data_IF_076654640452
#
_entry.id   IF_076654640452
#
_cell.length_a   1.000
_cell.length_b   1.000
_cell.length_c   1.000
_cell.angle_alpha   90.00
_cell.angle_beta   90.00
_cell.angle_gamma   90.00
#
_symmetry.space_group_name_H-M   'P 1'
#
loop_
_entity.id
_entity.type
_entity.pdbx_description
1 polymer ?
#
# COMPACT_ATOMS: atom_id res chain seq x y z
N UNK A 1 -5.50 27.08 -21.93
CA UNK A 1 -6.45 26.29 -20.75
C UNK A 1 -5.31 26.20 -19.91
N UNK A 2 -5.57 26.61 -18.42
CA UNK A 2 -4.58 26.30 -17.68
C UNK A 2 -4.55 25.06 -17.17
N UNK A 3 -3.61 24.02 -17.14
CA UNK A 3 -3.63 22.70 -16.87
C UNK A 3 -3.76 22.35 -15.50
N UNK A 4 -5.22 22.03 -14.73
CA UNK A 4 -5.90 22.04 -13.62
C UNK A 4 -4.78 20.84 -13.12
N UNK A 5 -4.14 20.98 -12.23
CA UNK A 5 -3.56 19.83 -11.88
C UNK A 5 -4.27 18.83 -10.95
N UNK A 6 -4.19 18.00 -11.14
CA UNK A 6 -5.27 16.83 -10.32
C UNK A 6 -4.99 16.75 -8.68
N UNK A 7 -5.71 17.39 -8.36
CA UNK A 7 -5.84 16.98 -6.89
C UNK A 7 -6.51 15.30 -6.34
N UNK A 8 -4.98 14.86 -5.61
CA UNK A 8 -4.88 13.85 -5.43
C UNK A 8 -4.70 13.77 -3.45
N UNK A 9 -5.37 13.04 -3.00
CA UNK A 9 -5.54 12.66 -1.53
C UNK A 9 -4.96 11.65 -1.27
N UNK A 10 -4.22 12.41 -0.38
CA UNK A 10 -3.19 10.45 0.38
C UNK A 10 -3.77 9.83 1.27
N UNK A 11 -3.78 8.90 1.69
CA UNK A 11 -4.90 8.51 2.86
C UNK A 11 -3.81 6.97 3.67
N UNK A 12 -3.49 6.70 4.67
CA UNK A 12 -3.14 5.28 5.15
C UNK A 12 -3.86 4.90 6.32
N UNK A 13 -3.82 3.59 6.31
CA UNK A 13 -4.53 2.86 7.51
C UNK A 13 -3.85 2.65 8.85
N UNK A 14 -4.12 3.18 9.51
CA UNK A 14 -3.05 2.94 10.76
C UNK A 14 -3.87 2.04 12.08
N UNK A 15 -3.18 1.16 12.77
CA UNK A 15 -4.01 0.28 14.06
C UNK A 15 -2.73 0.23 14.83
N UNK A 16 -3.59 0.05 15.96
CA UNK A 16 -2.35 -0.42 17.44
C UNK A 16 -0.78 -1.33 17.12
N UNK A 17 -1.36 -2.22 16.48
CA UNK A 17 -0.34 -3.00 15.86
C UNK A 17 1.30 -2.04 14.94
N UNK A 18 1.06 -1.42 14.65
CA UNK A 18 1.00 -0.48 13.67
C UNK A 18 2.89 -0.06 14.36
N UNK A 19 2.04 0.63 15.78
CA UNK A 19 3.85 1.13 16.78
C UNK A 19 4.71 1.27 16.27
N UNK A 20 5.42 -0.37 16.38
CA UNK A 20 7.05 -0.54 16.08
C UNK A 20 7.09 -0.15 14.76
N UNK A 21 6.89 0.14 13.55
CA UNK A 21 7.01 0.79 12.61
C UNK A 21 6.71 1.81 11.93
N UNK A 22 5.54 2.56 12.11
CA UNK A 22 4.52 3.19 11.41
C UNK A 22 5.24 4.74 11.49
N UNK A 23 5.87 5.37 12.22
CA UNK A 23 6.99 6.41 12.33
C UNK A 23 7.70 6.32 11.40
N UNK A 24 8.62 5.60 11.24
CA UNK A 24 9.91 5.17 10.13
C UNK A 24 9.10 4.76 9.06
N UNK A 25 8.33 4.57 8.38
CA UNK A 25 7.56 4.10 7.37
C UNK A 25 7.10 5.10 6.81
N UNK A 26 6.10 5.93 7.28
CA UNK A 26 5.79 7.03 7.13
C UNK A 26 6.46 7.75 6.88
N UNK A 27 7.29 8.23 7.35
CA UNK A 27 8.78 9.45 6.75
C UNK A 27 9.28 8.88 5.54
N UNK A 28 9.46 7.52 5.24
CA UNK A 28 9.88 6.89 4.25
C UNK A 28 8.90 7.27 2.93
N UNK A 29 7.74 6.46 3.67
CA UNK A 29 6.36 6.93 2.33
C UNK A 29 6.60 8.17 1.40
N UNK A 30 6.18 9.36 2.68
CA UNK A 30 6.55 10.92 2.09
C UNK A 30 7.61 11.33 1.62
N UNK A 31 8.57 10.83 1.62
CA UNK A 31 10.26 10.76 1.06
C UNK A 31 10.30 10.14 -0.59
N UNK A 32 9.27 9.09 -0.56
CA UNK A 32 9.80 8.47 -1.69
C UNK A 32 8.53 8.34 -2.81
N UNK A 33 7.61 8.92 -2.21
CA UNK A 33 6.44 9.49 -2.98
C UNK A 33 6.65 10.73 -3.24
N UNK A 34 6.92 11.86 -2.94
CA UNK A 34 7.42 12.99 -3.39
C UNK A 34 6.82 13.67 -4.02
N UNK A 35 5.40 13.76 -3.66
CA UNK A 35 3.95 14.28 -4.34
C UNK A 35 3.21 15.20 -3.58
N UNK A 36 3.06 16.05 -4.28
CA UNK A 36 2.43 17.49 -3.52
C UNK A 36 1.09 17.01 -3.18
N UNK A 37 0.55 16.01 -2.29
CA UNK A 37 -0.64 15.66 -2.16
C UNK A 37 -2.02 16.88 -1.87
N UNK A 38 -3.04 17.23 -1.98
CA UNK A 38 -3.69 17.85 -2.06
C UNK A 38 -4.44 17.48 -0.03
N UNK A 39 -4.18 16.28 0.50
CA UNK A 39 -4.48 16.48 2.05
C UNK A 39 -3.54 15.05 1.91
N UNK A 40 -3.12 14.52 3.32
CA UNK A 40 -3.05 13.69 3.85
C UNK A 40 -3.19 13.34 4.87
N UNK A 41 -3.82 12.07 5.04
CA UNK A 41 -5.28 11.47 5.73
C UNK A 41 -3.98 10.19 6.59
N UNK A 42 -3.96 10.26 7.71
CA UNK A 42 -3.80 8.76 8.42
C UNK A 42 -4.95 8.13 9.31
N UNK A 43 -5.68 7.08 9.01
CA UNK A 43 -7.08 6.61 8.98
C UNK A 43 -6.85 5.24 10.39
N UNK A 44 -6.93 6.03 11.65
CA UNK A 44 -6.46 5.27 12.66
C UNK A 44 -7.63 4.45 13.15
N UNK A 45 -7.21 3.10 13.28
CA UNK A 45 -8.68 2.79 14.24
C UNK A 45 -7.88 2.18 15.83
N UNK A 46 -8.18 2.31 16.65
CA UNK A 46 -7.99 1.85 17.79
C UNK A 46 -8.52 0.65 18.53
N UNK A 47 -9.06 0.34 17.45
CA UNK A 47 -10.30 -0.93 17.62
C UNK A 47 -8.85 -2.21 17.96
N UNK A 48 -9.79 -3.35 19.17
CA UNK A 48 -8.53 -4.79 19.21
C UNK A 48 -8.56 -5.33 17.65
N UNK A 49 -7.81 -5.54 17.36
CA UNK A 49 -7.21 -6.83 16.34
C UNK A 49 -7.88 -7.72 16.50
N UNK A 50 -8.36 -8.70 15.27
CA UNK A 50 -8.95 -9.89 15.64
C UNK A 50 -8.52 -10.83 14.40
N UNK A 51 -8.66 -12.10 14.61
CA UNK A 51 -8.09 -13.23 13.07
C UNK A 51 -6.36 -13.17 13.56
N UNK A 52 -6.23 -13.04 12.27
CA UNK A 52 -4.58 -13.26 11.74
C UNK A 52 -3.70 -11.95 12.69
N UNK A 53 -4.78 -10.87 12.87
CA UNK A 53 -3.57 -10.06 13.46
C UNK A 53 -3.44 -9.83 15.02
N UNK A 54 -4.25 -10.27 15.73
CA UNK A 54 -4.46 -10.80 17.23
C UNK A 54 -2.57 -11.22 17.78
N UNK A 55 -2.50 -12.03 16.55
CA UNK A 55 -1.03 -12.39 17.41
C UNK A 55 0.30 -11.33 16.89
N UNK A 56 0.04 -10.37 16.48
CA UNK A 56 1.28 -9.04 16.06
C UNK A 56 1.57 -8.87 17.56
N UNK A 57 2.53 -8.00 17.35
CA UNK A 57 3.50 -7.45 18.41
C UNK A 57 2.07 -6.31 18.59
N UNK A 58 1.66 -5.49 19.52
CA UNK A 58 1.07 -4.69 19.26
C UNK A 58 1.52 -3.51 20.12
N UNK A 59 1.44 -2.23 19.78
CA UNK A 59 1.67 -1.20 20.25
C UNK A 59 0.48 -0.83 21.16
N UNK A 60 0.85 0.35 22.24
CA UNK A 60 -0.28 0.68 22.91
C UNK A 60 -1.17 1.93 22.32
N UNK A 61 -2.48 2.15 22.20
CA UNK A 61 -2.43 3.36 21.72
C UNK A 61 -2.49 4.58 22.28
N UNK A 62 -2.41 4.68 23.12
CA UNK A 62 -0.96 6.14 23.87
C UNK A 62 0.17 6.25 22.45
N UNK A 63 1.31 5.34 22.70
CA UNK A 63 2.19 5.17 21.60
C UNK A 63 2.34 5.58 20.46
N UNK A 64 0.82 4.86 19.57
CA UNK A 64 0.13 5.69 18.23
C UNK A 64 0.19 6.64 18.31
N UNK A 65 -0.63 7.19 19.08
CA UNK A 65 -1.57 8.60 18.96
C UNK A 65 0.20 9.70 19.40
N UNK A 66 1.04 9.24 19.96
CA UNK A 66 2.16 10.30 20.04
C UNK A 66 3.05 9.85 18.92
N UNK A 67 3.05 9.00 17.96
CA UNK A 67 3.71 8.92 16.61
C UNK A 67 2.54 9.83 15.75
N UNK A 68 1.56 9.88 15.96
CA UNK A 68 0.79 10.51 14.86
C UNK A 68 0.80 12.16 15.47
N UNK A 69 1.02 12.89 16.27
CA UNK A 69 1.07 13.73 16.94
C UNK A 69 2.61 14.24 16.52
N UNK A 70 3.23 13.70 16.25
CA UNK A 70 4.67 14.05 15.85
C UNK A 70 4.64 14.42 14.64
N UNK A 71 4.22 13.40 13.78
CA UNK A 71 3.70 13.14 12.33
C UNK A 71 3.07 14.77 11.90
N UNK A 72 1.80 14.88 12.75
CA UNK A 72 1.32 16.74 12.48
C UNK A 72 2.05 17.52 12.90
N UNK A 73 2.97 17.17 13.60
CA UNK A 73 3.62 18.48 14.17
C UNK A 73 4.57 19.22 12.92
N UNK A 74 5.59 17.49 12.53
CA UNK A 74 6.10 17.51 11.51
C UNK A 74 5.62 18.02 9.91
N UNK A 75 4.42 18.09 9.49
CA UNK A 75 3.20 18.31 8.78
C UNK A 75 4.02 16.89 7.22
N UNK A 76 4.32 15.91 8.12
CA UNK A 76 4.01 15.00 7.49
C UNK A 76 2.81 14.53 6.88
N UNK A 77 1.76 14.65 7.75
CA UNK A 77 0.44 14.37 7.33
C UNK A 77 -0.66 15.60 8.27
N UNK A 78 -1.64 15.27 7.27
CA UNK A 78 -2.10 16.96 7.91
C UNK A 78 -3.20 16.55 8.68
N UNK A 79 -3.77 15.39 8.72
CA UNK A 79 -4.96 15.09 9.88
C UNK A 79 -5.03 13.77 10.00
N UNK A 80 -5.35 13.66 11.14
CA UNK A 80 -5.51 11.85 11.69
C UNK A 80 -7.47 11.82 12.09
N UNK A 81 -7.70 10.93 11.38
CA UNK A 81 -9.25 10.33 11.07
C UNK A 81 -9.41 9.60 12.35
N UNK A 82 -9.87 9.53 13.52
CA UNK A 82 -9.91 8.19 14.10
C UNK A 82 -11.68 7.53 13.77
N UNK A 83 -11.37 6.37 13.08
CA UNK A 83 -12.53 5.59 12.80
C UNK A 83 -13.68 5.47 13.91
N UNK A 84 -14.51 5.45 13.39
CA UNK A 84 -15.81 5.91 14.73
C UNK A 84 -16.30 4.43 14.37
N UNK A 85 -16.46 3.75 15.51
CA UNK A 85 -17.74 2.42 15.78
C UNK A 85 -18.75 2.49 15.87
N UNK A 86 -19.54 3.53 15.44
CA UNK A 86 -21.10 3.42 16.10
C UNK A 86 -21.64 3.09 14.75
N UNK A 87 -22.91 2.65 15.02
CA UNK A 87 -24.02 1.78 14.31
C UNK A 87 -24.38 2.54 13.33
N UNK A 88 -24.42 4.16 13.28
CA UNK A 88 -24.64 5.22 12.55
C UNK A 88 -24.02 5.30 11.51
N UNK A 89 -22.84 5.62 11.63
CA UNK A 89 -21.62 5.39 10.64
C UNK A 89 -21.45 4.38 9.77
N UNK A 90 -21.52 2.91 10.58
CA UNK A 90 -21.30 1.53 9.96
C UNK A 90 -22.28 1.77 8.94
N UNK A 91 -23.58 2.27 9.44
CA UNK A 91 -24.88 1.57 8.55
C UNK A 91 -24.32 2.73 7.37
N UNK A 92 -24.13 3.77 7.51
CA UNK A 92 -23.95 4.80 6.44
C UNK A 92 -22.80 4.57 5.36
N UNK A 93 -21.70 3.95 5.96
CA UNK A 93 -20.54 3.47 4.84
C UNK A 93 -21.25 2.50 4.15
N UNK A 94 -21.99 1.76 5.16
CA UNK A 94 -22.18 0.38 4.35
C UNK A 94 -23.34 0.43 3.20
N UNK A 95 -23.64 1.02 3.39
CA UNK A 95 -25.36 1.63 2.47
C UNK A 95 -24.36 2.64 1.37
N UNK A 96 -23.42 3.32 1.44
CA UNK A 96 -23.26 3.80 0.30
C UNK A 96 -22.68 2.79 -0.50
N UNK A 97 -21.63 2.00 0.10
CA UNK A 97 -20.95 1.39 -0.66
C UNK A 97 -20.91 0.19 -1.33
N UNK A 98 -22.20 -0.77 -0.50
CA UNK A 98 -22.51 -2.43 -0.74
C UNK A 98 -24.14 -1.52 -1.22
N UNK A 99 -24.97 -1.08 -0.40
CA UNK A 99 -26.32 -0.48 -0.37
C UNK A 99 -26.79 -1.69 0.05
N UNK A 100 -26.11 -2.45 1.01
CA UNK A 100 -26.45 -3.53 1.84
C UNK A 100 -25.93 -3.31 3.82
N UNK A 101 -26.22 -2.95 4.26
CA UNK A 101 -26.08 -3.26 5.88
C UNK A 101 -25.37 -4.18 6.40
N UNK A 102 -25.73 -5.38 6.03
CA UNK A 102 -25.65 -6.92 6.46
C UNK A 102 -24.04 -7.27 5.98
N UNK A 103 -23.47 -6.32 5.10
CA UNK A 103 -22.02 -6.58 4.92
C UNK A 103 -21.48 -7.02 6.21
N UNK A 104 -20.40 -7.88 6.55
CA UNK A 104 -19.24 -7.86 7.85
C UNK A 104 -18.56 -6.78 7.62
N UNK A 105 -17.90 -5.97 8.47
CA UNK A 105 -16.91 -5.11 9.17
C UNK A 105 -15.81 -5.36 8.86
N UNK A 106 -15.25 -6.81 8.88
CA UNK A 106 -14.33 -7.49 8.29
C UNK A 106 -14.17 -8.85 7.88
N UNK A 107 -13.43 -8.93 6.70
CA UNK A 107 -13.58 -10.20 6.72
C UNK A 107 -12.91 -11.34 6.95
N UNK A 108 -13.50 -12.74 6.67
CA UNK A 108 -13.16 -13.77 7.13
C UNK A 108 -11.77 -14.01 7.90
N UNK A 109 -10.65 -13.01 7.32
CA UNK A 109 -9.27 -13.32 7.95
C UNK A 109 -9.02 -11.98 9.07
N UNK A 110 -9.96 -11.58 9.67
CA UNK A 110 -9.94 -10.53 10.22
C UNK A 110 -9.42 -8.69 9.72
N UNK A 111 -9.57 -8.81 8.31
CA UNK A 111 -9.54 -7.74 8.20
C UNK A 111 -10.24 -6.75 7.79
N UNK A 112 -10.31 -5.42 8.15
CA UNK A 112 -11.13 -4.66 7.99
C UNK A 112 -11.50 -4.03 7.17
N UNK A 113 -12.53 -4.61 6.66
CA UNK A 113 -13.53 -4.04 5.60
C UNK A 113 -14.09 -2.38 5.53
N UNK A 114 -14.66 -2.29 6.65
CA UNK A 114 -14.92 -0.97 6.84
C UNK A 114 -14.30 0.38 7.21
N UNK A 115 -12.79 -0.03 7.91
CA UNK A 115 -11.76 1.05 8.05
C UNK A 115 -11.37 1.40 6.44
N UNK A 116 -11.47 0.46 5.44
CA UNK A 116 -10.68 1.05 4.31
C UNK A 116 -11.71 1.73 3.82
N UNK A 117 -13.42 1.51 3.72
CA UNK A 117 -14.45 1.86 3.19
C UNK A 117 -14.11 3.73 3.93
N UNK A 118 -14.00 3.68 5.28
CA UNK A 118 -14.14 4.82 5.92
C UNK A 118 -12.80 5.88 5.15
N UNK A 119 -11.95 5.12 5.42
CA UNK A 119 -10.36 5.89 4.80
C UNK A 119 -11.14 6.51 3.58
N UNK A 120 -11.30 5.58 2.67
CA UNK A 120 -11.88 6.16 1.10
C UNK A 120 -12.93 7.39 1.25
N UNK A 121 -13.87 7.10 2.51
CA UNK A 121 -15.24 7.78 2.24
C UNK A 121 -14.69 9.56 3.01
N UNK A 122 -13.65 9.88 3.57
CA UNK A 122 -12.93 10.86 3.88
C UNK A 122 -12.34 11.52 3.45
N UNK A 123 -11.81 10.85 2.14
CA UNK A 123 -10.97 12.05 1.24
C UNK A 123 -11.85 12.58 0.70
N UNK A 124 -11.50 14.06 -0.18
CA UNK A 124 -12.23 14.69 -0.87
C UNK A 124 -11.56 15.29 -2.65
N UNK A 125 -10.51 14.60 -2.30
CA UNK A 125 -9.79 14.57 -4.11
C UNK A 125 -10.27 13.84 -4.98
N UNK A 126 -9.76 14.23 -6.57
CA UNK A 126 -10.75 13.80 -7.85
C UNK A 126 -10.12 12.26 -7.55
N UNK A 127 -8.73 12.08 -7.24
CA UNK A 127 -8.15 10.86 -6.87
C UNK A 127 -7.30 10.68 -5.80
N UNK A 128 -7.59 9.26 -5.23
CA UNK A 128 -6.93 8.56 -4.06
C UNK A 128 -5.83 7.78 -4.49
N UNK A 129 -5.04 8.03 -3.11
CA UNK A 129 -3.75 7.19 -3.05
C UNK A 129 -4.07 6.61 -1.71
N UNK A 130 -4.66 5.21 -1.57
CA UNK A 130 -4.46 4.74 -0.34
C UNK A 130 -3.35 3.85 0.09
N UNK A 131 -2.66 3.14 0.71
CA UNK A 131 -1.61 2.97 1.18
C UNK A 131 -1.68 1.76 2.73
N UNK A 132 -1.67 0.89 2.86
CA UNK A 132 -1.27 0.34 3.98
C UNK A 132 0.28 0.89 4.79
N UNK A 133 0.37 1.03 6.25
CA UNK A 133 1.11 1.61 7.19
C UNK A 133 2.51 1.11 6.62
N UNK A 134 2.83 -0.47 6.47
CA UNK A 134 3.61 -1.02 6.39
C UNK A 134 4.58 -0.86 4.82
N UNK A 135 4.13 0.00 4.08
CA UNK A 135 4.61 -0.51 2.58
C UNK A 135 5.40 0.35 2.49
N UNK A 136 6.70 -0.11 1.61
CA UNK A 136 8.45 0.50 1.46
C UNK A 136 8.26 0.59 -0.17
N UNK A 137 8.93 1.98 -0.65
CA UNK A 137 8.47 2.41 -1.80
C UNK A 137 10.05 2.81 -2.16
N UNK A 138 10.05 2.30 -3.94
CA UNK A 138 11.67 3.07 -4.19
C UNK A 138 10.81 3.84 -5.70
N UNK A 139 11.83 4.42 -5.45
CA UNK A 139 11.67 5.81 -6.69
C UNK A 139 12.95 5.79 -7.12
N UNK A 140 13.02 5.87 -8.65
CA UNK A 140 14.11 6.54 -9.43
C UNK A 140 13.72 7.76 -9.62
N UNK A 141 14.90 8.46 -9.09
CA UNK A 141 15.24 9.80 -9.96
C UNK A 141 14.03 10.91 -9.03
N UNK A 142 13.48 11.81 -8.97
CA UNK A 142 13.09 12.76 -8.57
C UNK A 142 11.45 12.94 -9.06
N UNK A 143 10.98 12.26 -9.60
CA UNK A 143 9.58 12.28 -9.92
C UNK A 143 8.84 11.01 -9.83
N UNK A 144 7.78 11.35 -9.08
CA UNK A 144 6.97 10.28 -8.47
C UNK A 144 6.23 9.67 -9.53
N UNK A 145 6.10 8.23 -9.22
CA UNK A 145 5.33 7.57 -10.11
C UNK A 145 4.01 7.54 -10.71
N UNK A 146 3.24 8.38 -9.35
CA UNK A 146 1.81 8.50 -9.63
C UNK A 146 1.75 10.15 -10.13
N UNK A 147 2.34 10.72 -10.74
CA UNK A 147 2.42 11.74 -12.02
C UNK A 147 1.98 10.41 -13.00
N UNK A 148 2.88 9.17 -13.66
CA UNK A 148 2.87 8.50 -14.50
C UNK A 148 1.28 7.74 -14.54
N UNK A 149 1.21 7.18 -13.31
CA UNK A 149 -0.35 6.61 -13.11
C UNK A 149 -1.11 7.81 -13.31
N UNK A 150 -1.36 8.96 -12.74
CA UNK A 150 -2.30 9.91 -13.32
C UNK A 150 -2.52 9.88 -15.09
N UNK A 151 -1.57 10.27 -15.60
CA UNK A 151 -1.23 10.53 -17.27
C UNK A 151 -2.02 9.23 -17.70
N UNK A 152 -1.73 7.85 -17.00
CA UNK A 152 -2.66 6.79 -17.37
C UNK A 152 -3.63 6.89 -17.21
N UNK A 153 -4.69 7.38 -16.13
CA UNK A 153 -5.89 7.07 -15.28
C UNK A 153 -6.25 8.37 -16.61
N UNK A 154 -6.22 9.56 -16.69
CA UNK A 154 -6.54 10.51 -17.81
C UNK A 154 -6.84 10.37 -19.43
N UNK A 155 -5.86 9.02 -19.52
CA UNK A 155 -5.16 8.78 -21.15
C UNK A 155 -6.49 7.51 -21.17
N UNK A 156 -6.11 6.93 -20.64
CA UNK A 156 -7.13 5.36 -20.19
C UNK A 156 -8.76 5.89 -19.77
N UNK A 157 -9.85 5.79 -20.30
CA UNK A 157 -10.81 6.05 -19.83
C UNK A 157 -11.59 4.18 -18.99
N UNK A 158 -11.25 3.16 -19.17
CA UNK A 158 -11.31 2.26 -18.38
C UNK A 158 -10.73 1.67 -17.53
N UNK A 159 -9.52 2.17 -17.30
CA UNK A 159 -8.38 1.80 -16.17
C UNK A 159 -9.26 2.79 -14.97
N UNK A 160 -9.64 1.99 -13.85
CA UNK A 160 -9.84 2.76 -12.69
C UNK A 160 -8.79 3.14 -11.71
N UNK A 161 -7.71 1.98 -11.56
CA UNK A 161 -7.04 1.98 -10.65
C UNK A 161 -5.28 1.97 -11.25
N UNK A 162 -4.24 2.62 -10.55
CA UNK A 162 -3.06 2.69 -11.38
C UNK A 162 -2.13 1.97 -10.34
N UNK A 163 -0.87 1.06 -10.36
CA UNK A 163 -0.29 1.43 -9.07
C UNK A 163 1.09 1.22 -9.75
N UNK A 164 2.55 1.27 -8.70
CA UNK A 164 3.79 0.82 -9.46
C UNK A 164 4.37 -0.57 -9.58
N UNK A 165 5.23 -0.92 -9.96
CA UNK A 165 5.51 -2.25 -9.67
C UNK A 165 5.71 -3.12 -8.75
N UNK A 166 4.80 -4.26 -8.36
CA UNK A 166 5.20 -5.02 -7.91
C UNK A 166 6.43 -5.79 -7.40
N UNK A 167 7.09 -4.72 -6.53
CA UNK A 167 8.38 -5.41 -6.06
C UNK A 167 9.19 -5.66 -6.78
N UNK A 168 11.05 -5.72 -6.28
CA UNK A 168 12.06 -4.98 -7.45
C UNK A 168 11.91 -6.65 -8.30
N UNK A 169 13.01 -6.75 -9.02
CA UNK A 169 13.18 -7.90 -9.61
C UNK A 169 14.16 -9.09 -8.90
N UNK A 170 13.48 -10.11 -9.60
CA UNK A 170 14.09 -11.23 -8.41
C UNK A 170 14.31 -12.47 -9.73
N UNK A 171 15.48 -13.39 -9.49
CA UNK A 171 15.63 -14.51 -10.27
C UNK A 171 14.40 -15.61 -10.28
N UNK A 172 14.63 -15.47 -11.65
CA UNK A 172 12.84 -16.79 -12.14
C UNK A 172 13.40 -17.85 -12.24
N UNK A 173 15.09 -18.23 -12.90
CA UNK A 173 15.37 -19.56 -12.85
C UNK A 173 16.70 -19.56 -12.38
N UNK A 174 17.03 -20.81 -12.39
CA UNK A 174 17.95 -21.00 -11.85
C UNK A 174 19.53 -19.98 -12.20
N UNK A 175 19.73 -20.69 -13.49
CA UNK A 175 20.59 -19.26 -14.21
C UNK A 175 21.01 -18.19 -13.70
N UNK A 176 19.38 -17.28 -13.53
CA UNK A 176 19.66 -15.78 -12.95
C UNK A 176 20.11 -16.08 -11.91
N UNK A 177 20.16 -17.07 -10.94
CA UNK A 177 20.53 -17.20 -9.37
C UNK A 177 21.64 -17.28 -9.44
N UNK A 178 22.49 -17.78 -10.67
CA UNK A 178 23.88 -17.61 -10.32
C UNK A 178 24.31 -17.22 -10.82
N UNK A 179 23.95 -16.24 -12.07
CA UNK A 179 24.71 -14.97 -12.57
C UNK A 179 24.40 -13.68 -12.07
N UNK A 180 23.79 -13.92 -11.08
CA UNK A 180 22.89 -12.81 -10.31
C UNK A 180 22.48 -11.60 -11.39
N UNK A 181 21.73 -11.82 -12.15
CA UNK A 181 21.29 -10.97 -13.46
C UNK A 181 20.10 -11.47 -13.59
N UNK A 182 19.08 -10.09 -14.22
CA UNK A 182 18.00 -10.77 -14.80
C UNK A 182 18.09 -10.70 -16.18
N UNK A 183 17.42 -12.21 -16.72
CA UNK A 183 17.01 -12.03 -18.44
C UNK A 183 15.78 -11.48 -19.16
N UNK A 184 15.20 -11.15 -18.13
CA UNK A 184 13.98 -10.36 -18.43
C UNK A 184 14.44 -8.82 -19.66
N UNK A 185 13.64 -9.37 -20.59
CA UNK A 185 13.73 -8.41 -21.62
C UNK A 185 13.35 -7.32 -21.33
N UNK A 186 13.57 -5.75 -21.77
CA UNK A 186 12.77 -4.30 -21.35
C UNK A 186 11.61 -4.70 -21.71
N UNK A 187 10.70 -4.07 -20.82
CA UNK A 187 9.27 -4.20 -21.36
C UNK A 187 8.49 -3.55 -22.40
N UNK A 188 8.08 -4.23 -23.57
CA UNK A 188 7.41 -3.32 -24.44
C UNK A 188 6.24 -2.10 -24.50
N UNK A 189 5.61 -2.08 -23.10
CA UNK A 189 4.56 -1.35 -22.83
C UNK A 189 4.79 -0.92 -21.53
N UNK A 190 4.65 0.45 -21.10
CA UNK A 190 5.32 0.67 -19.59
C UNK A 190 3.78 0.42 -18.30
N UNK A 191 3.00 -0.32 -18.94
CA UNK A 191 2.20 -0.79 -18.22
C UNK A 191 1.20 -2.21 -18.85
N UNK A 192 1.12 -3.04 -17.68
CA UNK A 192 0.01 -3.93 -17.72
C UNK A 192 -1.38 -4.07 -17.43
N UNK A 193 -1.64 -4.93 -17.48
CA UNK A 193 -3.34 -4.87 -16.48
C UNK A 193 -2.60 -6.33 -15.94
N UNK A 194 -3.50 -5.67 -15.00
CA UNK A 194 -3.50 -6.56 -13.69
C UNK A 194 -4.60 -7.36 -13.33
N UNK A 195 -5.36 -8.52 -12.66
CA UNK A 195 -6.67 -9.03 -12.56
C UNK A 195 -7.05 -8.76 -11.14
N UNK A 196 -6.37 -8.25 -10.62
CA UNK A 196 -6.51 -8.27 -9.00
C UNK A 196 -6.24 -7.18 -8.31
N UNK A 197 -7.07 -6.16 -7.71
CA UNK A 197 -6.99 -4.50 -6.74
C UNK A 197 -6.56 -5.07 -5.61
N UNK A 198 -5.55 -5.07 -5.38
CA UNK A 198 -5.20 -5.10 -3.64
C UNK A 198 -5.35 -3.68 -3.08
N UNK A 199 -5.71 -4.05 -1.65
CA UNK A 199 -6.29 -3.01 -0.77
C UNK A 199 -4.72 -2.24 -0.46
N UNK A 200 -3.04 -3.12 -0.41
CA UNK A 200 -2.65 -2.68 0.25
C UNK A 200 -1.75 -0.84 -0.12
N UNK A 201 -1.69 -0.89 -1.34
CA UNK A 201 -1.65 0.37 -2.27
C UNK A 201 -2.19 0.54 -3.45
N UNK A 202 -3.21 1.55 -3.99
CA UNK A 202 -3.39 2.17 -4.92
C UNK A 202 -3.67 3.69 -5.25
N UNK A 203 -3.64 3.92 -6.59
CA UNK A 203 -3.84 5.02 -6.81
C UNK A 203 -5.48 5.13 -8.25
N UNK A 204 -6.44 5.91 -7.62
CA UNK A 204 -7.73 5.42 -7.85
C UNK A 204 -8.31 6.99 -8.19
N UNK A 205 -9.32 6.46 -9.32
CA UNK A 205 -9.87 7.45 -9.80
C UNK A 205 -11.27 7.69 -9.11
N UNK A 206 -11.64 8.45 -8.66
CA UNK A 206 -12.78 8.41 -7.62
C UNK A 206 -14.13 8.43 -8.27
N UNK A 207 -13.98 9.21 -9.37
CA UNK A 207 -15.65 9.30 -10.02
C UNK A 207 -15.36 7.94 -10.87
N UNK A 208 -14.89 7.35 -11.13
CA UNK A 208 -15.30 5.92 -12.07
C UNK A 208 -15.60 5.22 -10.80
N UNK A 209 -14.95 4.97 -9.67
CA UNK A 209 -14.90 4.17 -8.04
C UNK A 209 -16.18 4.47 -8.07
N UNK A 210 -16.75 5.43 -7.99
CA UNK A 210 -18.77 5.93 -7.34
C UNK A 210 -19.39 5.14 -9.11
N UNK A 211 -19.04 5.50 -9.93
CA UNK A 211 -19.86 4.51 -10.79
C UNK A 211 -19.74 3.34 -10.58
N UNK A 212 -18.59 2.37 -10.52
CA UNK A 212 -18.94 1.39 -9.90
C UNK A 212 -20.11 0.76 -8.91
N UNK A 213 -20.74 1.52 -8.00
CA UNK A 213 -20.67 1.20 -7.13
C UNK A 213 -23.08 1.12 -7.31
N UNK A 214 -23.15 0.11 -6.04
CA UNK A 214 -22.72 -0.68 -5.21
C UNK A 214 -21.56 -1.44 -5.74
N UNK A 215 -20.78 -1.84 -4.73
CA UNK A 215 -19.83 -3.30 -4.55
C UNK A 215 -20.57 -4.44 -4.28
N UNK A 216 -19.95 -5.14 -4.93
CA UNK A 216 -21.07 -6.98 -4.99
C UNK A 216 -19.32 -7.60 -4.85
N UNK A 217 -19.85 -8.52 -3.88
CA UNK A 217 -19.27 -9.62 -2.92
C UNK A 217 -19.50 -10.67 -3.95
N UNK A 218 -18.08 -11.62 -4.46
CA UNK A 218 -18.24 -12.50 -5.27
C UNK A 218 -18.68 -13.42 -4.18
N UNK A 219 -18.04 -13.52 -2.63
CA UNK A 219 -18.54 -14.58 -1.73
C UNK A 219 -18.81 -13.58 -0.36
N UNK A 220 -19.76 -14.08 0.24
CA UNK A 220 -19.71 -13.49 1.54
C UNK A 220 -18.70 -13.58 2.57
N UNK A 221 -18.35 -12.10 3.12
CA UNK A 221 -17.36 -12.43 3.94
C UNK A 221 -15.96 -12.35 3.59
N UNK A 222 -15.65 -12.11 2.01
CA UNK A 222 -14.49 -12.01 1.15
C UNK A 222 -13.47 -10.96 1.91
N UNK A 223 -12.07 -10.80 1.65
CA UNK A 223 -12.09 -9.68 0.97
C UNK A 223 -11.92 -8.67 0.52
N UNK A 224 -12.24 -7.37 0.95
CA UNK A 224 -12.61 -5.83 0.36
C UNK A 224 -11.46 -5.80 -1.35
N UNK A 225 -10.57 -6.27 -1.49
CA UNK A 225 -9.44 -6.42 -2.33
C UNK A 225 -10.67 -7.41 -3.46
N UNK A 226 -11.64 -8.49 -3.26
CA UNK A 226 -11.75 -9.25 -3.93
C UNK A 226 -13.59 -8.59 -4.68
N UNK A 227 -14.05 -8.32 -3.71
CA UNK A 227 -15.04 -7.45 -3.92
C UNK A 227 -15.09 -6.63 -4.79
N UNK A 228 -13.71 -5.49 -4.60
CA UNK A 228 -13.26 -4.32 -5.80
C UNK A 228 -12.84 -4.83 -7.12
N UNK A 229 -11.70 -5.99 -7.10
CA UNK A 229 -11.62 -6.70 -8.19
C UNK A 229 -12.90 -7.52 -9.41
N UNK A 230 -13.75 -8.05 -8.19
CA UNK A 230 -15.02 -8.52 -8.92
C UNK A 230 -15.84 -7.42 -9.17
N UNK A 231 -16.22 -6.47 -8.84
CA UNK A 231 -16.90 -5.60 -8.86
C UNK A 231 -16.50 -4.64 -10.49
N UNK A 232 -14.56 -4.52 -10.29
CA UNK A 232 -14.44 -3.42 -11.55
C UNK A 232 -14.29 -4.33 -13.15
N UNK A 233 -14.00 -5.49 -12.66
CA UNK A 233 -14.33 -6.33 -14.10
C UNK A 233 -15.58 -6.51 -14.21
N UNK A 234 -16.51 -6.72 -13.48
CA UNK A 234 -17.66 -6.85 -14.23
C UNK A 234 -18.37 -5.50 -14.84
N UNK A 235 -18.05 -4.58 -14.50
CA UNK A 235 -18.48 -3.09 -14.78
C UNK A 235 -17.38 -2.90 -15.92
N UNK A 236 -16.63 -3.63 -16.34
CA UNK A 236 -15.67 -3.41 -17.68
C UNK A 236 -14.74 -2.55 -17.08
N UNK A 237 -14.39 -2.14 -16.05
CA UNK A 237 -12.88 -1.08 -15.18
C UNK A 237 -12.22 -2.10 -15.17
N UNK A 238 -10.29 -1.88 -15.42
CA UNK A 238 -9.11 -2.37 -14.88
C UNK A 238 -8.79 -2.10 -13.98
N UNK A 239 -7.61 -2.48 -13.68
CA UNK A 239 -6.40 -2.18 -13.00
C UNK A 239 -4.98 -2.34 -13.70
N UNK A 240 -3.99 -1.32 -14.10
CA UNK A 240 -2.91 -1.77 -14.77
C UNK A 240 -1.63 -1.27 -13.87
N UNK A 241 -0.32 -2.08 -13.48
CA UNK A 241 0.29 -1.80 -12.60
C UNK A 241 1.80 -1.82 -13.80
N UNK A 242 2.61 -0.58 -13.13
CA UNK A 242 3.22 0.03 -14.20
C UNK A 242 4.56 -1.79 -14.26
N UNK A 243 4.99 -1.42 -15.83
CA UNK A 243 6.12 -2.30 -15.92
C UNK A 243 7.24 -1.78 -15.46
N UNK A 244 8.69 -2.70 -15.65
CA UNK A 244 9.60 -2.24 -15.23
C UNK A 244 10.09 -2.04 -13.37
N UNK A 245 11.32 -1.16 -13.10
CA UNK A 245 11.79 -1.53 -12.10
C UNK A 245 11.99 -0.13 -11.72
N UNK A 246 11.87 0.69 -12.14
CA UNK A 246 11.70 2.21 -11.92
C UNK A 246 11.36 3.34 -10.91
N UNK A 247 10.36 2.20 -10.69
CA UNK A 247 9.43 2.52 -9.23
C UNK A 247 8.98 1.44 -9.02
N UNK A 248 9.22 0.88 -7.54
CA UNK A 248 8.31 -0.51 -7.35
C UNK A 248 7.81 -0.31 -5.74
N UNK A 249 7.29 -1.07 -5.33
CA UNK A 249 6.43 -0.95 -4.02
C UNK A 249 6.67 -2.66 -3.13
N UNK A 250 6.92 -2.87 -2.07
CA UNK A 250 7.62 -3.91 -1.56
C UNK A 250 6.53 -4.18 -0.25
N UNK A 251 6.10 -5.25 0.59
CA UNK A 251 5.46 -4.93 1.83
C UNK A 251 6.27 -6.46 2.62
N UNK A 252 6.34 -6.27 3.81
CA UNK A 252 6.46 -7.27 4.81
C UNK A 252 5.91 -8.30 4.62
N UNK A 253 6.04 -9.41 4.67
CA UNK A 253 5.72 -10.80 4.52
C UNK A 253 4.66 -10.88 6.38
N UNK A 254 5.75 -10.59 7.50
CA UNK A 254 5.85 -10.69 9.08
C UNK A 254 5.96 -9.01 9.24
N UNK A 255 5.58 -8.50 10.51
CA UNK A 255 6.25 -7.61 11.06
C UNK A 255 7.00 -8.47 12.28
N UNK A 256 7.75 -9.46 12.05
CA UNK A 256 8.81 -10.24 13.04
C UNK A 256 9.27 -9.43 13.79
N UNK A 257 10.18 -9.61 14.85
CA UNK A 257 11.12 -8.84 15.66
C UNK A 257 12.29 -8.54 14.25
N UNK A 258 12.86 -9.22 13.25
CA UNK A 258 14.11 -8.92 12.26
C UNK A 258 13.42 -7.41 11.81
N UNK A 259 12.08 -7.62 10.92
CA UNK A 259 12.02 -6.40 10.40
C UNK A 259 11.80 -5.05 11.31
N UNK A 260 11.19 -4.94 12.43
CA UNK A 260 11.46 -4.08 13.40
C UNK A 260 12.83 -3.55 13.78
N UNK A 261 13.26 -4.32 13.90
CA UNK A 261 15.12 -4.17 14.16
C UNK A 261 15.97 -3.80 13.11
N UNK A 262 15.85 -3.86 11.98
CA UNK A 262 16.35 -4.05 10.97
C UNK A 262 15.78 -2.99 10.22
N UNK A 263 14.65 -2.40 10.09
CA UNK A 263 13.41 -1.48 9.55
C UNK A 263 14.14 -0.31 8.65
N UNK A 264 15.31 0.59 9.24
CA UNK A 264 15.95 1.52 8.96
C UNK A 264 16.75 0.90 8.22
N UNK A 265 17.33 -0.22 8.31
CA UNK A 265 18.53 -0.46 7.27
C UNK A 265 17.76 -1.17 5.89
N UNK A 266 16.85 -1.70 6.15
CA UNK A 266 15.44 -2.05 4.77
C UNK A 266 15.15 -0.82 4.62
N UNK A 267 14.30 -0.39 5.11
CA UNK A 267 14.51 1.54 4.35
C UNK A 267 15.45 1.89 3.62
N UNK A 268 16.56 1.97 4.23
CA UNK A 268 17.98 2.54 3.71
C UNK A 268 18.10 1.86 2.08
N UNK A 269 17.61 0.28 2.52
CA UNK A 269 18.11 -0.46 1.25
C UNK A 269 17.03 -0.43 -0.33
N UNK A 270 15.58 -0.07 0.26
CA UNK A 270 14.82 0.20 -0.45
C UNK A 270 14.94 1.70 -1.19
N UNK A 271 14.73 2.63 -0.26
CA UNK A 271 15.46 3.97 -1.00
C UNK A 271 16.35 3.89 -1.65
N UNK A 272 17.34 2.62 -2.09
CA UNK A 272 18.66 3.25 -2.79
C UNK A 272 18.39 1.95 -4.21
N UNK A 273 17.46 1.02 -4.13
CA UNK A 273 17.13 0.35 -5.23
C UNK A 273 18.23 -0.62 -4.88
N UNK A 274 18.39 -0.81 -3.52
CA UNK A 274 19.27 -2.19 -3.36
C UNK A 274 18.48 -3.17 -2.68
N UNK A 275 18.52 -4.37 -3.31
CA UNK A 275 17.48 -5.71 -2.92
C UNK A 275 18.28 -7.24 -2.67
N UNK A 276 17.59 -8.23 -2.50
CA UNK A 276 17.91 -9.34 -2.45
C UNK A 276 17.68 -9.89 -3.74
N UNK A 277 18.61 -9.58 -5.11
CA UNK A 277 18.13 -10.21 -6.14
C UNK A 277 17.74 -12.15 -5.83
N UNK A 278 18.58 -12.95 -5.54
CA UNK A 278 17.59 -14.31 -4.77
C UNK A 278 17.32 -14.23 -3.64
N UNK A 279 16.22 -14.12 -3.13
CA UNK A 279 15.48 -14.33 -2.35
C UNK A 279 14.10 -15.16 -2.16
N UNK A 280 13.82 -15.68 -1.07
CA UNK A 280 12.63 -16.25 -0.84
C UNK A 280 11.13 -15.51 -0.71
N UNK A 281 10.53 -16.44 -0.98
CA UNK A 281 9.19 -15.97 -1.40
C UNK A 281 8.25 -15.05 -2.57
N UNK A 282 7.23 -14.61 -2.98
CA UNK A 282 7.11 -13.78 -4.21
C UNK A 282 7.55 -12.35 -3.81
N UNK A 283 7.52 -11.88 -5.30
CA UNK A 283 8.39 -10.73 -5.59
C UNK A 283 8.24 -9.44 -4.76
N UNK A 284 7.02 -9.00 -3.97
CA UNK A 284 6.50 -8.01 -3.49
C UNK A 284 6.27 -8.65 -2.15
N UNK A 285 6.99 -9.51 -1.60
CA UNK A 285 7.15 -9.90 -0.36
C UNK A 285 8.41 -9.69 0.14
N UNK A 286 8.82 -8.61 0.97
CA UNK A 286 10.10 -8.54 2.34
C UNK A 286 10.28 -9.73 3.14
N UNK A 287 10.77 -10.96 2.88
CA UNK A 287 10.74 -11.78 4.25
C UNK A 287 11.87 -11.19 5.37
N UNK A 288 11.81 -11.42 6.27
CA UNK A 288 12.51 -11.09 7.83
C UNK A 288 12.78 -12.50 8.44
N UNK A 289 11.76 -13.22 8.52
CA UNK A 289 11.16 -14.30 9.39
C UNK A 289 12.35 -15.08 9.14
N UNK A 290 13.06 -15.46 10.81
CA UNK A 290 14.47 -16.49 11.08
C UNK A 290 15.24 -16.67 10.49
N UNK A 291 15.87 -17.24 9.44
CA UNK A 291 16.77 -17.27 8.29
C UNK A 291 16.61 -16.15 7.09
N UNK A 292 15.65 -15.63 6.47
CA UNK A 292 15.54 -14.73 5.26
C UNK A 292 15.80 -13.09 5.69
N UNK A 293 15.99 -13.05 6.92
CA UNK A 293 16.45 -11.51 6.97
C UNK A 293 18.17 -11.96 6.42
N UNK A 294 18.99 -13.29 6.79
CA UNK A 294 20.30 -13.14 5.73
C UNK A 294 20.50 -12.80 4.52
N UNK A 295 19.46 -12.81 3.80
CA UNK A 295 19.19 -12.39 2.23
C UNK A 295 19.64 -10.35 2.24
N UNK A 296 18.94 -10.07 3.38
CA UNK A 296 18.89 -8.28 3.46
C UNK A 296 19.96 -8.29 3.58
N UNK A 297 20.63 -8.50 5.51
CA UNK A 297 21.41 -8.68 5.51
C UNK A 297 22.79 -8.44 4.79
N UNK A 298 23.10 -9.52 3.78
CA UNK A 298 24.30 -9.81 3.51
C UNK A 298 24.10 -8.87 2.31
N UNK A 299 23.09 -8.16 1.57
CA UNK A 299 23.12 -7.29 0.36
C UNK A 299 23.59 -5.68 1.35
N UNK A 300 23.54 -5.62 2.41
CA UNK A 300 23.63 -4.34 3.17
C UNK A 300 24.61 -4.40 3.43
N UNK A 301 25.59 -5.50 4.09
CA UNK A 301 26.72 -5.55 3.88
C UNK A 301 27.63 -5.26 2.84
N UNK A 302 27.22 -5.82 2.00
CA UNK A 302 28.11 -5.31 0.45
C UNK A 302 27.89 -4.24 0.12
N UNK A 303 26.63 -3.33 0.62
CA UNK A 303 27.35 -2.13 0.16
C UNK A 303 27.20 -0.99 1.81
N UNK A 304 28.31 -1.56 2.83
CA UNK A 304 28.39 -0.86 3.80
C UNK A 304 28.10 -0.57 4.89
N UNK A 305 26.23 -0.77 4.86
CA UNK A 305 25.62 -0.23 5.66
C UNK A 305 25.31 -0.91 6.58
N UNK A 306 26.26 -2.09 7.09
CA UNK A 306 26.08 -2.90 8.40
C UNK A 306 27.79 -3.00 8.52
N UNK A 307 28.32 -3.30 9.64
CA UNK A 307 29.41 -3.42 10.00
C UNK A 307 29.71 -4.68 10.76
N UNK A 308 30.91 -5.54 10.15
CA UNK A 308 30.74 -6.86 10.75
C UNK A 308 31.03 -7.24 12.08
#
# INVERSE_FOLDING_TARGET
>A
MAQITPRVSFTVNVCNSDAPYLEQTLRHMMRQLNFPFAERIATYDPGRQEGKYAERIQGSQNEVEQILQRLLADKLIDRVDVVPWTEAEQHRILMKYFGDEQIDLKDFSGAPIYQYLYAMDACAGDYLFHVDSDMLFYRQGDRSWLYDGLDLLQREKNVIVATPQGGPPQARNWLEKVTGHSFESKPKMDWHHASFTSTRYFLMDVARFHACLPLQQAKPGEPLENSLSHTFTHKGYQRWSMNGHNHWAIHPWRHDENYVRYLDDLIWAVEHGIYPFTRTGFKWDMRTEGEHIKEWLAVLRKHGRLQE
#
